data_IF_013815197638
#
_entry.id   IF_013815197638
#
_cell.length_a   1.000
_cell.length_b   1.000
_cell.length_c   1.000
_cell.angle_alpha   90.00
_cell.angle_beta   90.00
_cell.angle_gamma   90.00
#
_symmetry.space_group_name_H-M   'P 1'
#
loop_
_entity.id
_entity.type
_entity.pdbx_description
1 polymer ?
#
# COMPACT_ATOMS: atom_id res chain seq x y z
N UNK A 1 29.32 9.00 8.50
CA UNK A 1 29.70 10.07 7.74
C UNK A 1 29.89 10.17 6.23
N UNK A 2 29.59 11.11 5.43
CA UNK A 2 29.45 10.90 3.98
C UNK A 2 31.20 10.64 3.63
N UNK A 3 31.77 9.73 3.20
CA UNK A 3 33.41 9.60 2.83
C UNK A 3 33.48 10.54 1.51
N UNK A 4 34.55 11.05 1.56
CA UNK A 4 35.04 11.20 0.28
C UNK A 4 34.72 11.34 -1.19
N UNK A 5 34.84 9.98 -1.27
CA UNK A 5 33.89 9.34 -2.33
C UNK A 5 32.64 9.32 -2.39
N UNK A 6 31.83 9.31 -1.69
CA UNK A 6 29.99 10.29 -1.57
C UNK A 6 30.14 11.26 -2.14
N UNK A 7 31.18 12.16 -1.54
CA UNK A 7 31.28 14.01 -2.08
C UNK A 7 31.05 13.73 -3.62
N UNK A 8 32.31 12.94 -3.82
CA UNK A 8 32.27 13.06 -5.69
C UNK A 8 30.89 12.52 -6.61
N UNK A 9 30.38 11.80 -5.62
CA UNK A 9 29.33 11.11 -6.60
C UNK A 9 28.06 12.07 -6.39
N UNK A 10 27.95 12.63 -5.48
CA UNK A 10 27.34 13.77 -5.31
C UNK A 10 26.98 14.93 -6.31
N UNK A 11 28.18 14.83 -6.41
CA UNK A 11 28.85 16.09 -7.39
C UNK A 11 28.22 15.77 -8.87
N UNK A 12 28.92 14.80 -9.10
CA UNK A 12 28.35 14.18 -10.30
C UNK A 12 27.13 13.73 -10.70
N UNK A 13 26.11 14.04 -9.56
CA UNK A 13 24.46 13.50 -9.81
C UNK A 13 23.88 14.68 -9.63
N UNK A 14 24.71 15.82 -9.20
CA UNK A 14 23.99 17.42 -9.20
C UNK A 14 23.58 17.48 -8.16
N UNK A 15 23.73 16.70 -6.86
CA UNK A 15 23.15 16.74 -5.57
C UNK A 15 23.74 17.21 -4.55
N UNK A 16 23.56 18.09 -3.88
CA UNK A 16 24.17 19.25 -2.91
C UNK A 16 24.22 18.07 -1.83
N UNK A 17 25.40 18.67 -0.99
CA UNK A 17 26.11 17.56 0.48
C UNK A 17 24.48 18.55 1.56
N UNK A 18 24.08 19.53 1.27
CA UNK A 18 23.36 20.16 2.11
C UNK A 18 21.84 19.49 2.13
N UNK A 19 21.81 18.74 1.10
CA UNK A 19 20.10 18.03 0.80
C UNK A 19 20.63 16.92 1.27
N UNK A 20 21.72 16.38 1.26
CA UNK A 20 21.82 14.96 1.61
C UNK A 20 21.79 15.22 3.18
N UNK A 21 22.25 15.74 4.01
CA UNK A 21 22.39 16.07 5.20
C UNK A 21 20.53 15.69 5.38
N UNK A 22 20.39 17.06 4.86
CA UNK A 22 18.52 17.63 5.34
C UNK A 22 17.56 16.49 5.24
N UNK A 23 18.08 15.45 4.38
CA UNK A 23 17.27 13.93 4.00
C UNK A 23 17.78 12.85 5.47
N UNK A 24 19.23 13.15 5.97
CA UNK A 24 20.03 11.97 6.65
C UNK A 24 19.00 12.49 7.99
N UNK A 25 19.48 13.98 8.69
CA UNK A 25 18.78 14.27 9.52
C UNK A 25 16.84 13.54 9.85
N UNK A 26 16.31 14.31 8.65
CA UNK A 26 14.96 13.86 8.73
C UNK A 26 14.55 12.16 9.01
N UNK A 27 15.68 11.34 8.57
CA UNK A 27 15.43 9.70 8.71
C UNK A 27 15.82 10.02 9.90
N UNK A 28 16.65 10.27 11.00
CA UNK A 28 17.26 10.26 12.17
C UNK A 28 16.28 10.65 13.13
N UNK A 29 16.00 11.79 13.13
CA UNK A 29 14.46 12.70 13.65
C UNK A 29 13.24 12.23 13.37
N UNK A 30 13.21 11.92 11.97
CA UNK A 30 11.77 11.60 12.03
C UNK A 30 11.52 12.86 10.74
N UNK A 31 10.08 12.68 10.27
CA UNK A 31 9.45 13.68 10.10
C UNK A 31 8.52 14.75 10.85
N UNK A 32 8.81 15.86 10.77
CA UNK A 32 8.11 16.55 11.75
C UNK A 32 6.77 16.61 11.48
N UNK A 33 5.76 16.37 12.16
CA UNK A 33 4.25 16.72 11.81
C UNK A 33 3.99 18.10 11.09
N UNK A 34 2.97 17.68 9.69
CA UNK A 34 2.96 18.81 8.88
C UNK A 34 1.88 19.27 9.33
N UNK A 35 1.43 21.07 9.33
CA UNK A 35 0.39 21.87 9.59
C UNK A 35 -0.17 21.64 8.99
N UNK A 36 -1.49 21.23 9.11
CA UNK A 36 -2.68 21.27 7.91
C UNK A 36 -2.96 22.78 7.76
N UNK A 37 -2.90 23.28 6.74
CA UNK A 37 -3.84 24.90 6.83
C UNK A 37 -5.15 25.26 6.22
N UNK A 38 -5.36 24.30 4.92
CA UNK A 38 -6.36 23.94 4.17
C UNK A 38 -6.43 22.84 2.96
N UNK A 39 -7.28 23.02 2.54
CA UNK A 39 -7.38 22.00 1.13
C UNK A 39 -6.95 22.50 0.13
N UNK A 40 -6.14 21.89 -0.83
CA UNK A 40 -5.64 22.89 -1.93
C UNK A 40 -6.49 22.93 -3.09
N UNK A 41 -6.67 23.83 -3.28
CA UNK A 41 -7.56 24.13 -4.50
C UNK A 41 -7.02 24.55 -5.76
N UNK A 42 -7.80 25.36 -7.19
CA UNK A 42 -6.98 25.06 -8.11
C UNK A 42 -6.09 26.64 -7.87
N UNK A 43 -4.96 26.94 -8.47
CA UNK A 43 -4.11 27.81 -8.50
C UNK A 43 -3.22 27.53 -7.18
N UNK A 44 -3.25 27.03 -6.14
CA UNK A 44 -2.25 26.56 -5.05
C UNK A 44 -0.89 25.50 -5.41
N UNK A 45 -0.74 25.49 -6.51
CA UNK A 45 -0.19 25.19 -7.69
C UNK A 45 -0.88 23.68 -8.22
N UNK A 46 -1.87 23.56 -8.31
CA UNK A 46 -2.90 22.49 -8.78
C UNK A 46 -3.66 23.63 -10.43
N UNK A 47 -3.15 23.02 -11.34
CA UNK A 47 -3.60 23.55 -12.62
C UNK A 47 -4.85 22.72 -13.09
N UNK A 48 -6.17 23.59 -13.59
CA UNK A 48 -6.66 23.09 -14.70
C UNK A 48 -6.47 23.10 -15.73
N UNK A 49 -6.23 22.03 -16.21
CA UNK A 49 -6.45 21.81 -17.89
C UNK A 49 -7.53 22.14 -18.89
N UNK A 50 -7.38 23.23 -19.71
CA UNK A 50 -8.69 23.32 -20.40
C UNK A 50 -8.94 22.40 -21.96
N UNK A 51 -9.79 21.95 -22.12
CA UNK A 51 -9.69 21.18 -23.55
C UNK A 51 -8.95 21.50 -24.77
N UNK A 52 -8.83 22.86 -24.62
CA UNK A 52 -8.20 23.50 -25.87
C UNK A 52 -7.22 23.30 -26.21
N UNK A 53 -6.41 22.96 -25.05
CA UNK A 53 -5.06 22.55 -24.95
C UNK A 53 -4.71 20.96 -25.10
N UNK A 54 -5.72 20.16 -24.66
CA UNK A 54 -5.37 18.80 -24.77
C UNK A 54 -4.97 18.39 -26.16
N UNK A 55 -5.07 18.73 -27.67
CA UNK A 55 -4.63 18.10 -28.37
C UNK A 55 -3.00 18.23 -28.40
N UNK A 56 -2.53 19.38 -27.82
CA UNK A 56 -1.53 19.73 -27.86
C UNK A 56 -0.55 18.94 -26.46
N UNK A 57 -0.86 18.51 -25.37
CA UNK A 57 -0.05 17.81 -24.54
C UNK A 57 -0.14 16.33 -24.94
N UNK A 58 -1.78 15.46 -25.78
CA UNK A 58 -1.49 14.68 -26.54
C UNK A 58 -0.09 14.17 -27.84
N UNK A 59 0.01 15.33 -28.00
CA UNK A 59 1.30 15.50 -29.21
C UNK A 59 2.48 15.50 -28.51
N UNK A 60 2.63 16.07 -27.72
CA UNK A 60 3.86 16.04 -26.31
C UNK A 60 3.87 14.89 -25.76
N UNK A 61 3.15 13.99 -25.37
CA UNK A 61 3.25 12.62 -24.87
C UNK A 61 3.59 11.98 -25.90
N UNK A 62 2.88 11.64 -26.89
CA UNK A 62 3.61 10.75 -27.93
C UNK A 62 4.77 10.81 -28.29
N UNK A 63 5.01 12.47 -28.88
CA UNK A 63 6.49 12.53 -29.13
C UNK A 63 7.56 12.11 -27.95
N UNK A 64 6.98 12.12 -26.38
CA UNK A 64 7.78 11.81 -25.95
C UNK A 64 8.44 10.14 -25.36
N UNK A 65 7.12 9.46 -25.63
CA UNK A 65 6.56 8.12 -25.89
C UNK A 65 7.64 7.66 -26.99
N UNK A 66 7.39 7.91 -28.14
CA UNK A 66 8.22 7.70 -29.42
C UNK A 66 9.79 7.98 -29.47
N UNK A 67 10.22 8.55 -28.49
CA UNK A 67 11.62 8.42 -27.67
C UNK A 67 12.10 8.38 -26.45
N UNK A 68 10.89 7.19 -26.35
CA UNK A 68 11.42 6.25 -24.80
C UNK A 68 11.95 7.19 -23.36
N UNK A 69 10.91 8.51 -23.52
CA UNK A 69 11.26 8.90 -22.40
C UNK A 69 10.27 9.27 -21.26
N UNK A 70 9.37 8.20 -22.21
CA UNK A 70 8.20 7.76 -20.66
C UNK A 70 8.44 6.10 -20.06
N UNK A 71 8.60 6.45 -18.56
CA UNK A 71 8.73 5.76 -17.56
C UNK A 71 7.48 5.48 -16.91
N UNK A 72 6.89 4.39 -16.51
CA UNK A 72 6.07 4.26 -15.48
C UNK A 72 6.68 3.33 -14.12
N UNK A 73 6.39 3.81 -13.12
CA UNK A 73 7.11 4.04 -12.01
C UNK A 73 6.23 3.25 -11.09
N UNK A 74 5.98 2.68 -10.31
CA UNK A 74 4.63 2.25 -9.50
C UNK A 74 5.72 1.85 -8.14
N UNK A 75 5.70 2.94 -6.87
CA UNK A 75 6.78 3.20 -5.84
C UNK A 75 6.40 1.77 -4.87
N UNK A 76 7.25 1.58 -4.33
CA UNK A 76 7.48 0.06 -3.83
C UNK A 76 7.18 1.26 -2.01
N UNK A 77 5.54 1.05 -1.94
CA UNK A 77 5.58 1.32 -0.28
C UNK A 77 6.09 0.40 0.60
N UNK A 78 7.40 0.22 1.37
CA UNK A 78 7.40 -0.31 2.64
C UNK A 78 6.40 -1.47 2.81
N UNK A 79 6.51 -2.00 4.32
CA UNK A 79 5.48 -3.05 5.17
C UNK A 79 4.31 -2.21 5.27
N UNK A 80 3.25 -3.41 4.59
CA UNK A 80 1.77 -3.00 4.93
C UNK A 80 1.27 -2.74 6.18
N UNK A 81 2.37 -2.43 6.85
CA UNK A 81 1.45 -2.25 8.71
C UNK A 81 1.00 -1.01 8.38
N UNK A 82 1.04 -0.12 7.82
CA UNK A 82 -0.06 1.49 8.22
C UNK A 82 -1.14 0.71 7.34
N UNK A 83 -1.24 -0.12 6.16
CA UNK A 83 -2.23 -0.60 5.70
C UNK A 83 -3.46 -1.03 6.08
N UNK A 84 -3.00 -1.95 6.97
CA UNK A 84 -3.46 -2.76 7.98
C UNK A 84 -3.98 -2.10 9.45
N UNK A 85 -2.99 -0.96 9.90
CA UNK A 85 -3.09 -0.83 11.38
C UNK A 85 -4.45 -0.56 12.47
N UNK A 86 -5.52 -0.67 11.34
CA UNK A 86 -6.96 -0.35 12.32
C UNK A 86 -7.38 -1.94 12.26
N UNK A 87 -7.04 -3.02 11.41
CA UNK A 87 -7.19 -4.29 11.92
C UNK A 87 -6.60 -5.22 12.44
N UNK A 88 -5.71 -4.63 12.97
CA UNK A 88 -4.28 -5.33 13.90
C UNK A 88 -4.34 -4.54 15.11
N UNK A 89 -4.90 -3.08 15.37
CA UNK A 89 -5.33 -2.81 16.37
C UNK A 89 -6.55 -3.47 17.09
N UNK A 90 -7.92 -3.57 16.26
CA UNK A 90 -8.56 -4.37 16.70
C UNK A 90 -8.24 -6.02 17.16
N UNK A 91 -7.60 -6.54 16.30
CA UNK A 91 -7.27 -8.00 17.12
C UNK A 91 -6.31 -7.77 18.48
N UNK A 92 -5.46 -6.43 18.73
CA UNK A 92 -4.77 -6.51 19.61
C UNK A 92 -6.22 -6.17 20.73
N UNK A 93 -7.05 -5.50 20.92
CA UNK A 93 -7.96 -4.97 21.78
C UNK A 93 -8.52 -6.22 22.17
N UNK A 94 -8.97 -7.06 21.32
CA UNK A 94 -10.10 -7.77 21.70
C UNK A 94 -8.85 -9.07 22.44
N UNK A 95 -8.04 -9.54 22.33
CA UNK A 95 -7.18 -10.45 22.96
C UNK A 95 -6.53 -9.65 24.36
N UNK A 96 -6.96 -8.66 24.51
CA UNK A 96 -6.50 -7.68 26.01
C UNK A 96 -7.46 -7.74 26.55
N UNK A 97 -8.49 -8.19 27.39
CA UNK A 97 -9.96 -7.92 27.81
C UNK A 97 -9.83 -7.31 29.34
N UNK A 98 -8.73 -6.77 29.96
CA UNK A 98 -8.86 -6.05 30.97
C UNK A 98 -8.22 -4.51 30.32
N UNK A 99 -8.43 -4.21 28.87
CA UNK A 99 -8.53 -2.64 28.66
C UNK A 99 -10.21 -2.16 28.39
N UNK A 100 -9.99 -1.15 30.16
CA UNK A 100 -11.09 -0.84 30.33
C UNK A 100 -11.63 0.24 29.57
N UNK A 101 -12.11 0.44 28.73
CA UNK A 101 -13.01 1.55 27.61
C UNK A 101 -14.43 0.92 27.56
N UNK A 102 -14.98 1.15 27.86
CA UNK A 102 -16.94 0.54 27.31
C UNK A 102 -17.02 0.92 26.26
N UNK A 103 -16.50 0.85 25.51
CA UNK A 103 -16.35 0.82 24.02
C UNK A 103 -15.69 -0.61 23.24
N UNK A 104 -16.72 -0.90 22.61
CA UNK A 104 -16.16 -2.28 21.74
C UNK A 104 -15.27 -2.27 20.92
N UNK A 105 -14.27 -2.57 20.29
CA UNK A 105 -13.24 -2.20 19.60
C UNK A 105 -14.39 -2.04 18.24
N UNK A 106 -14.29 -0.86 17.27
CA UNK A 106 -15.19 -0.61 16.47
C UNK A 106 -14.36 -0.82 15.40
N UNK A 107 -14.61 -1.35 13.66
CA UNK A 107 -13.67 -1.30 13.01
C UNK A 107 -14.57 -0.23 12.15
N UNK A 108 -13.96 0.23 10.76
CA UNK A 108 -14.87 1.45 9.85
C UNK A 108 -15.50 0.32 9.22
N UNK A 109 -16.52 1.40 9.14
CA UNK A 109 -17.95 0.88 8.05
C UNK A 109 -17.13 -0.30 6.98
N UNK A 110 -16.26 0.67 6.34
CA UNK A 110 -15.56 -0.26 5.05
C UNK A 110 -15.20 -1.63 5.21
N UNK A 111 -14.85 -2.28 6.44
CA UNK A 111 -14.77 -3.80 7.04
C UNK A 111 -16.20 -4.47 6.85
N UNK A 112 -17.33 -3.72 7.86
CA UNK A 112 -18.43 -4.60 7.45
C UNK A 112 -18.90 -4.81 6.13
N UNK A 113 -18.96 -3.77 5.14
CA UNK A 113 -19.05 -4.04 3.66
C UNK A 113 -18.17 -4.97 3.10
N UNK A 114 -16.39 -4.97 3.51
CA UNK A 114 -15.71 -5.71 2.83
C UNK A 114 -15.79 -7.16 3.08
N UNK A 115 -16.48 -7.40 4.38
CA UNK A 115 -16.91 -8.61 5.15
C UNK A 115 -17.78 -9.21 4.49
N UNK A 116 -18.90 -8.46 4.02
CA UNK A 116 -19.92 -9.10 2.89
C UNK A 116 -19.57 -10.03 1.92
N UNK A 117 -18.50 -9.08 1.08
CA UNK A 117 -18.17 -9.89 0.17
C UNK A 117 -16.44 -10.17 0.39
N UNK A 118 -16.14 -10.85 0.77
CA UNK A 118 -15.36 -11.73 1.31
C UNK A 118 -14.94 -12.51 0.24
N UNK A 119 -15.69 -13.29 -0.37
CA UNK A 119 -15.10 -14.10 -1.33
C UNK A 119 -14.86 -13.19 -2.75
N UNK A 120 -14.62 -12.14 -2.85
CA UNK A 120 -14.51 -11.30 -4.09
C UNK A 120 -12.96 -10.78 -3.77
N UNK A 121 -12.47 -11.37 -2.67
CA UNK A 121 -10.96 -10.53 -2.49
C UNK A 121 -9.76 -11.35 -3.32
N UNK A 122 -8.59 -10.84 -4.14
CA UNK A 122 -7.59 -12.06 -4.25
C UNK A 122 -6.82 -13.04 -3.58
N UNK A 123 -6.87 -12.46 -2.43
CA UNK A 123 -6.33 -13.10 -1.37
C UNK A 123 -7.01 -14.84 -0.78
N UNK A 124 -8.58 -15.02 -1.52
CA UNK A 124 -9.29 -16.21 -1.20
C UNK A 124 -8.77 -17.61 -1.92
N UNK A 125 -8.11 -17.70 -2.50
CA UNK A 125 -7.51 -19.07 -3.10
C UNK A 125 -6.28 -19.11 -2.36
N UNK A 126 -5.64 -18.37 -2.03
CA UNK A 126 -4.26 -18.58 -0.66
C UNK A 126 -5.18 -18.58 0.74
N UNK A 127 -5.92 -18.67 1.56
CA UNK A 127 -6.59 -18.77 2.21
C UNK A 127 -7.29 -19.94 2.65
N UNK A 128 -7.94 -20.04 1.53
CA UNK A 128 -8.37 -21.65 1.18
C UNK A 128 -7.67 -22.47 1.55
N UNK A 129 -6.47 -21.83 0.73
CA UNK A 129 -5.11 -23.45 0.93
C UNK A 129 -4.98 -23.34 2.12
N UNK A 130 -4.54 -22.31 3.22
CA UNK A 130 -4.08 -22.15 4.40
C UNK A 130 -5.22 -22.98 4.89
N UNK A 131 -6.36 -22.54 5.32
CA UNK A 131 -7.41 -23.37 6.19
C UNK A 131 -7.82 -24.70 5.82
N UNK A 132 -7.80 -25.24 4.45
CA UNK A 132 -7.32 -26.57 4.16
C UNK A 132 -6.52 -27.22 4.95
N UNK A 133 -4.65 -26.84 4.79
CA UNK A 133 -3.73 -27.32 5.42
C UNK A 133 -4.02 -27.25 6.70
N UNK A 134 -4.88 -26.75 7.53
CA UNK A 134 -5.43 -26.51 9.36
C UNK A 134 -6.01 -27.78 9.44
N UNK A 135 -6.72 -28.16 8.20
CA UNK A 135 -8.09 -29.33 8.16
C UNK A 135 -9.26 -28.53 8.53
N UNK A 136 -9.41 -27.10 8.67
CA UNK A 136 -10.41 -26.08 8.70
C UNK A 136 -11.33 -25.97 7.24
N UNK A 137 -13.11 -25.88 7.39
CA UNK A 137 -13.98 -25.58 5.85
C UNK A 137 -13.06 -24.33 5.36
N UNK A 138 -13.11 -24.42 4.02
CA UNK A 138 -12.79 -22.94 3.46
C UNK A 138 -13.68 -22.03 3.56
N UNK A 139 -13.65 -20.68 3.70
CA UNK A 139 -14.59 -19.75 4.13
C UNK A 139 -15.22 -19.09 3.09
N UNK A 140 -16.27 -19.78 2.94
CA UNK A 140 -17.35 -20.11 1.88
C UNK A 140 -18.40 -18.58 2.25
N UNK A 141 -18.16 -17.92 3.19
CA UNK A 141 -19.28 -17.12 3.52
C UNK A 141 -18.42 -16.20 5.16
N UNK A 142 -18.98 -15.27 5.70
CA UNK A 142 -18.78 -14.53 7.07
C UNK A 142 -19.16 -15.31 8.21
N UNK A 143 -20.51 -16.45 7.94
CA UNK A 143 -20.56 -17.69 8.70
C UNK A 143 -20.03 -18.74 9.51
N UNK A 144 -18.86 -18.80 8.23
CA UNK A 144 -18.39 -20.15 8.30
C UNK A 144 -17.19 -19.90 8.72
N UNK A 145 -16.84 -19.12 9.11
CA UNK A 145 -15.57 -18.57 10.51
C UNK A 145 -15.76 -17.08 10.88
N UNK A 146 -15.73 -16.57 12.29
CA UNK A 146 -15.71 -15.25 12.44
C UNK A 146 -14.42 -14.39 11.69
N UNK A 147 -14.55 -13.12 11.90
CA UNK A 147 -13.80 -12.43 11.87
C UNK A 147 -12.63 -12.41 12.14
N UNK A 148 -12.44 -12.69 13.50
CA UNK A 148 -11.09 -12.39 14.33
C UNK A 148 -9.99 -13.39 13.30
N UNK A 149 -10.59 -14.90 13.95
CA UNK A 149 -10.16 -15.77 12.93
C UNK A 149 -9.67 -15.34 11.16
N UNK A 150 -10.71 -14.87 10.48
CA UNK A 150 -9.78 -14.52 9.57
C UNK A 150 -9.09 -13.39 9.52
N UNK A 151 -9.14 -12.66 9.54
CA UNK A 151 -8.01 -11.67 10.35
C UNK A 151 -6.78 -11.85 10.51
N UNK A 152 -6.97 -12.55 11.53
CA UNK A 152 -5.73 -13.67 11.84
C UNK A 152 -4.99 -14.45 10.70
N UNK A 153 -5.94 -15.08 9.85
CA UNK A 153 -5.28 -16.13 9.35
C UNK A 153 -4.79 -15.20 7.77
N UNK A 154 -5.22 -14.17 7.59
CA UNK A 154 -4.31 -12.82 6.47
C UNK A 154 -3.37 -12.33 6.86
N UNK A 155 -3.95 -11.65 7.85
CA UNK A 155 -2.40 -10.42 8.22
C UNK A 155 -1.55 -11.28 9.20
N UNK A 156 -1.64 -11.87 10.10
CA UNK A 156 -0.35 -12.67 11.05
C UNK A 156 0.25 -14.27 10.36
N UNK A 157 1.51 -14.51 11.08
CA UNK A 157 1.47 -15.68 10.81
C UNK A 157 1.55 -16.37 12.12
N UNK A 158 1.33 -17.86 12.38
CA UNK A 158 1.62 -18.50 11.11
C UNK A 158 -0.15 -18.28 10.33
N UNK A 159 0.00 -17.53 9.26
CA UNK A 159 -0.83 -17.49 8.08
C UNK A 159 -0.39 -16.72 6.78
N UNK A 160 -1.40 -16.40 6.29
CA UNK A 160 -0.35 -15.16 4.88
C UNK A 160 0.23 -14.02 4.99
N UNK A 161 0.46 -13.48 6.39
CA UNK A 161 1.36 -12.72 6.64
C UNK A 161 1.08 -10.96 6.25
N UNK A 162 0.18 -11.02 5.65
CA UNK A 162 -0.03 -10.14 4.36
C UNK A 162 0.29 -8.43 5.33
N UNK A 163 0.03 -8.53 6.75
CA UNK A 163 0.87 -7.22 7.63
C UNK A 163 2.28 -7.00 7.64
N UNK A 164 3.06 -7.91 7.31
CA UNK A 164 4.50 -8.08 7.30
C UNK A 164 5.35 -7.79 5.82
N UNK A 165 4.11 -8.36 5.03
CA UNK A 165 4.70 -8.39 3.50
C UNK A 165 5.18 -6.81 3.01
N UNK A 166 6.08 -6.68 2.03
CA UNK A 166 5.85 -5.27 1.02
C UNK A 166 4.57 -5.78 0.33
N UNK A 167 4.02 -4.22 0.44
CA UNK A 167 2.59 -4.48 -0.71
C UNK A 167 2.86 -4.38 -1.96
N UNK A 168 3.99 -4.84 -2.57
CA UNK A 168 4.07 -5.26 -3.93
C UNK A 168 3.89 -6.35 -3.96
N UNK A 169 3.90 -7.34 -3.18
CA UNK A 169 3.58 -8.87 -3.08
C UNK A 169 2.08 -9.34 -2.45
N UNK A 170 1.57 -8.06 -2.00
CA UNK A 170 -0.37 -8.83 -1.60
C UNK A 170 -1.02 -8.95 -2.89
N UNK A 171 -1.55 -10.09 -3.08
CA UNK A 171 -2.47 -10.28 -4.24
C UNK A 171 -3.40 -8.96 -3.79
N UNK A 172 -3.78 -8.29 -5.14
CA UNK A 172 -4.59 -7.15 -5.20
C UNK A 172 -5.59 -7.28 -6.03
N UNK A 173 -5.18 -8.11 -7.22
CA UNK A 173 -6.12 -8.09 -8.65
C UNK A 173 -6.64 -9.35 -8.67
N UNK A 174 -7.71 -9.58 -9.06
CA UNK A 174 -8.20 -11.16 -9.53
C UNK A 174 -8.73 -10.83 -10.77
N UNK A 175 -8.44 -12.39 -11.59
CA UNK A 175 -8.59 -12.28 -12.82
C UNK A 175 -8.89 -13.29 -13.43
N UNK A 176 -9.63 -14.06 -14.72
CA UNK A 176 -9.76 -15.13 -14.53
C UNK A 176 -9.06 -16.71 -14.40
N UNK A 177 -7.20 -15.75 -15.02
CA UNK A 177 -6.29 -16.82 -14.52
C UNK A 177 -5.48 -16.88 -13.50
N UNK A 178 -6.25 -16.11 -12.35
CA UNK A 178 -5.71 -16.06 -11.04
C UNK A 178 -5.51 -14.38 -10.62
N UNK A 179 -5.35 -14.88 -9.04
CA UNK A 179 -4.31 -13.33 -8.07
C UNK A 179 -3.66 -12.41 -8.83
N UNK A 180 -3.26 -11.36 -8.92
CA UNK A 180 -2.01 -11.09 -9.16
C UNK A 180 -1.71 -9.41 -8.28
N UNK A 181 -0.14 -9.75 -7.95
CA UNK A 181 0.56 -8.76 -7.16
C UNK A 181 0.48 -7.75 -7.71
N UNK A 182 0.79 -6.45 -6.91
CA UNK A 182 1.07 -5.48 -7.47
C UNK A 182 2.17 -5.05 -7.96
N UNK A 183 3.03 -6.14 -7.82
CA UNK A 183 4.49 -6.21 -8.82
C UNK A 183 4.32 -7.07 -9.98
N UNK A 184 3.43 -8.11 -10.20
CA UNK A 184 3.06 -8.45 -11.18
C UNK A 184 2.44 -7.63 -12.19
N UNK A 185 1.49 -7.05 -11.92
CA UNK A 185 0.90 -6.11 -12.21
C UNK A 185 1.89 -4.83 -13.37
N UNK A 186 2.93 -4.44 -12.00
CA UNK A 186 3.82 -3.54 -12.53
C UNK A 186 4.30 -4.35 -14.08
N UNK A 187 4.98 -5.38 -13.74
CA UNK A 187 5.66 -6.62 -15.09
C UNK A 187 4.77 -5.95 -16.33
N UNK A 188 3.59 -6.51 -16.12
CA UNK A 188 2.74 -7.09 -16.97
C UNK A 188 2.52 -5.63 -17.70
N UNK A 189 1.95 -4.47 -17.15
CA UNK A 189 2.06 -3.64 -17.87
C UNK A 189 3.31 -2.54 -18.13
N UNK A 190 4.64 -2.96 -17.57
CA UNK A 190 5.59 -2.74 -18.02
C UNK A 190 6.70 -3.34 -19.46
N UNK A 191 6.04 -4.26 -20.12
CA UNK A 191 6.12 -5.03 -21.43
C UNK A 191 5.04 -4.40 -22.59
#
# INVERSE_FOLDING_TARGET
MLTPEDHLELIRRGISTFQVESQLQRLRHGVPPITIIRPCRLNDGIIQLQPEHFPRYQQQFEGARQADRVSKFIPASGAATRMFNDLLKFLSQEASPESSSNQAPSLPHAVDQAWTRLQDFPFIPDLERYLHGQGQPPPTDQHTHDLNTILQAVLKTPGLGYAELPKALLSFHRYPEGPRTALEEHIHEAI
#
